data_IF_341356064637
#
_entry.id   IF_341356064637
#
_cell.length_a   1.000
_cell.length_b   1.000
_cell.length_c   1.000
_cell.angle_alpha   90.00
_cell.angle_beta   90.00
_cell.angle_gamma   90.00
#
_symmetry.space_group_name_H-M   'P 1'
#
loop_
_entity.id
_entity.type
_entity.pdbx_description
1 polymer ?
#
# COMPACT_ATOMS: atom_id res chain seq x y z
N UNK A 1 19.61 -33.42 4.18
CA UNK A 1 18.25 -32.61 3.46
C UNK A 1 17.58 -32.53 4.64
N UNK A 2 16.99 -33.27 4.81
CA UNK A 2 15.68 -33.01 5.76
C UNK A 2 15.43 -31.52 6.81
N UNK A 3 16.96 -31.33 7.64
CA UNK A 3 17.26 -30.79 8.56
C UNK A 3 16.99 -29.04 7.71
N UNK A 4 17.46 -29.15 6.30
CA UNK A 4 17.63 -27.57 5.49
C UNK A 4 16.22 -27.34 5.51
N UNK A 5 15.06 -28.14 5.05
CA UNK A 5 13.76 -28.32 4.68
C UNK A 5 13.14 -27.72 6.28
N UNK A 6 13.10 -28.18 7.45
CA UNK A 6 12.46 -27.23 8.35
C UNK A 6 13.21 -25.83 8.24
N UNK A 7 14.26 -25.16 8.26
CA UNK A 7 15.05 -24.07 8.24
C UNK A 7 14.52 -23.05 7.29
N UNK A 8 14.27 -23.85 6.04
CA UNK A 8 14.00 -23.02 4.71
C UNK A 8 12.45 -22.45 5.37
N UNK A 9 11.24 -23.33 6.09
CA UNK A 9 10.04 -23.43 6.00
C UNK A 9 9.84 -22.48 7.18
N UNK A 10 10.88 -22.31 8.23
CA UNK A 10 10.75 -21.17 9.45
C UNK A 10 11.14 -19.85 8.54
N UNK A 11 12.25 -19.90 7.69
CA UNK A 11 12.40 -18.84 6.98
C UNK A 11 11.16 -17.78 5.99
N UNK A 12 10.59 -19.07 5.18
CA UNK A 12 9.07 -18.40 5.12
C UNK A 12 8.44 -18.06 5.50
N UNK A 13 8.29 -18.72 6.67
CA UNK A 13 7.27 -18.15 7.75
C UNK A 13 7.35 -16.22 8.18
N UNK A 14 9.14 -16.65 8.47
CA UNK A 14 9.18 -15.40 8.73
C UNK A 14 9.55 -13.68 7.85
N UNK A 15 9.33 -14.43 6.16
CA UNK A 15 9.28 -13.60 5.37
C UNK A 15 8.06 -13.44 5.22
N UNK A 16 7.13 -14.42 5.42
CA UNK A 16 5.49 -14.45 5.38
C UNK A 16 5.09 -13.55 6.51
N UNK A 17 5.64 -13.34 7.29
CA UNK A 17 4.85 -12.59 8.43
C UNK A 17 5.87 -10.63 8.38
N UNK A 18 6.60 -10.50 7.62
CA UNK A 18 7.57 -9.39 7.20
C UNK A 18 6.75 -8.90 6.38
N UNK A 19 6.49 -9.70 5.25
CA UNK A 19 5.70 -9.32 4.56
C UNK A 19 4.42 -8.84 4.16
N UNK A 20 3.65 -9.53 5.54
CA UNK A 20 2.59 -9.01 5.86
C UNK A 20 2.59 -7.62 6.28
N UNK A 21 3.10 -7.77 7.63
CA UNK A 21 3.35 -6.54 8.83
C UNK A 21 4.07 -5.27 7.78
N UNK A 22 4.63 -5.24 6.14
CA UNK A 22 5.07 -4.18 5.22
C UNK A 22 3.81 -3.80 4.45
N UNK A 23 3.27 -4.80 4.05
CA UNK A 23 1.89 -4.56 3.45
C UNK A 23 1.01 -4.15 3.99
N UNK A 24 0.53 -4.41 5.59
CA UNK A 24 -0.19 -3.47 6.70
C UNK A 24 0.02 -1.91 6.68
N UNK A 25 1.34 -1.58 6.90
CA UNK A 25 2.41 -0.32 7.20
C UNK A 25 1.96 0.52 5.78
N UNK A 26 2.03 -0.24 4.37
CA UNK A 26 1.99 0.89 3.05
C UNK A 26 -0.08 0.92 2.73
N UNK A 27 -0.47 -0.24 3.11
CA UNK A 27 -2.25 0.28 3.75
C UNK A 27 -2.49 1.58 4.47
N UNK A 28 -1.77 1.68 5.62
CA UNK A 28 -2.03 2.48 6.46
C UNK A 28 -1.54 3.63 5.96
N UNK A 29 -0.18 3.89 5.23
CA UNK A 29 0.27 5.09 5.13
C UNK A 29 -0.45 5.78 3.58
N UNK A 30 -0.44 4.62 2.72
CA UNK A 30 -1.47 5.14 1.66
C UNK A 30 -2.80 5.90 1.94
N UNK A 31 -3.76 5.48 2.93
CA UNK A 31 -4.73 6.19 3.77
C UNK A 31 -4.55 7.71 4.09
N UNK A 32 -3.45 7.85 4.79
CA UNK A 32 -3.36 8.81 5.13
C UNK A 32 -2.62 9.97 4.24
N UNK A 33 -2.15 9.35 3.06
CA UNK A 33 -2.29 10.63 1.49
C UNK A 33 -3.14 10.69 0.82
N UNK A 34 -4.45 9.32 1.06
CA UNK A 34 -5.89 9.74 0.43
C UNK A 34 -6.13 11.07 1.32
N UNK A 35 -6.52 10.70 2.41
CA UNK A 35 -6.78 12.05 3.06
C UNK A 35 -6.19 13.52 2.87
N UNK A 36 -5.01 13.60 2.85
CA UNK A 36 -4.07 14.70 2.66
C UNK A 36 -4.82 15.02 0.75
N UNK A 37 -4.95 14.01 -0.28
CA UNK A 37 -5.02 14.47 -1.36
C UNK A 37 -6.47 14.67 -1.17
N UNK A 38 -7.44 14.76 -0.48
CA UNK A 38 -8.66 15.00 -0.25
C UNK A 38 -8.94 16.52 0.35
N UNK A 39 -7.93 16.79 1.31
CA UNK A 39 -7.81 18.52 1.71
C UNK A 39 -7.19 18.73 0.56
N UNK A 40 -6.59 18.63 -0.15
CA UNK A 40 -5.48 19.73 -1.13
C UNK A 40 -7.10 20.16 -2.18
N UNK A 41 -7.70 19.02 -2.44
CA UNK A 41 -8.63 18.93 -3.67
C UNK A 41 -10.39 19.51 -2.80
N UNK A 42 -10.33 19.80 -1.56
CA UNK A 42 -11.31 20.69 -0.95
C UNK A 42 -10.37 22.16 -1.33
N UNK A 43 -9.25 22.91 -0.83
CA UNK A 43 -8.60 23.70 -0.77
C UNK A 43 -8.70 24.61 -2.78
N UNK A 44 -8.82 23.44 -3.53
CA UNK A 44 -8.80 23.73 -5.11
C UNK A 44 -10.05 23.96 -5.44
N UNK A 45 -11.22 23.33 -4.96
CA UNK A 45 -12.67 23.92 -4.73
C UNK A 45 -13.05 25.22 -4.47
N UNK A 46 -12.56 25.46 -2.99
CA UNK A 46 -12.80 26.72 -2.43
C UNK A 46 -11.87 27.99 -3.15
N UNK A 47 -10.91 27.87 -3.48
CA UNK A 47 -10.28 28.59 -4.67
C UNK A 47 -10.83 28.84 -5.72
N UNK A 48 -11.40 27.88 -6.58
CA UNK A 48 -12.46 28.09 -7.52
C UNK A 48 -13.74 29.00 -7.54
N UNK A 49 -14.31 28.13 -6.66
CA UNK A 49 -15.79 29.17 -5.89
C UNK A 49 -15.04 30.64 -6.08
N UNK A 50 -14.33 30.91 -5.14
CA UNK A 50 -13.62 32.01 -4.72
C UNK A 50 -13.59 32.69 -6.34
N UNK A 51 -12.88 31.78 -7.40
CA UNK A 51 -12.41 32.51 -8.58
C UNK A 51 -13.76 33.27 -9.12
N UNK A 52 -15.10 32.46 -8.97
CA UNK A 52 -16.23 32.43 -10.06
C UNK A 52 -16.81 34.32 -9.02
N UNK A 53 -16.80 34.29 -7.79
CA UNK A 53 -16.89 35.31 -7.66
C UNK A 53 -16.09 36.47 -7.90
N UNK A 54 -15.31 36.60 -8.54
CA UNK A 54 -14.16 37.63 -9.15
C UNK A 54 -13.99 37.91 -10.61
N UNK A 55 -14.92 36.84 -11.20
CA UNK A 55 -14.88 36.61 -12.40
C UNK A 55 -14.79 38.06 -13.51
N UNK A 56 -14.04 38.03 -14.24
CA UNK A 56 -13.11 39.07 -15.15
C UNK A 56 -12.58 39.57 -14.85
N UNK A 57 -11.52 40.01 -13.48
CA UNK A 57 -10.78 40.04 -12.93
C UNK A 57 -9.25 39.69 -13.17
N UNK A 58 -8.10 40.28 -13.15
CA UNK A 58 -7.05 39.75 -12.93
C UNK A 58 -7.13 39.06 -11.45
N UNK A 59 -7.57 38.71 -10.90
CA UNK A 59 -8.00 38.06 -9.38
C UNK A 59 -8.12 37.04 -9.99
N UNK A 60 -9.30 36.31 -10.85
CA UNK A 60 -9.47 35.41 -11.70
C UNK A 60 -8.19 34.85 -11.87
N UNK A 61 -7.53 34.99 -12.88
CA UNK A 61 -6.84 34.14 -12.62
C UNK A 61 -5.45 33.47 -12.04
N UNK A 62 -5.73 34.59 -11.08
CA UNK A 62 -4.76 34.39 -9.60
C UNK A 62 -5.30 33.04 -9.17
N UNK A 63 -6.53 33.14 -8.28
CA UNK A 63 -6.96 32.24 -8.05
C UNK A 63 -7.40 31.01 -8.91
N UNK A 64 -7.64 31.16 -10.37
CA UNK A 64 -7.69 29.76 -11.31
C UNK A 64 -6.62 29.16 -11.13
N UNK A 65 -5.40 29.91 -11.22
CA UNK A 65 -3.82 29.38 -11.30
C UNK A 65 -3.44 28.46 -9.87
N UNK A 66 -3.94 29.19 -8.98
CA UNK A 66 -3.62 28.57 -7.59
C UNK A 66 -4.58 27.38 -6.85
N UNK A 67 -6.15 27.55 -7.72
CA UNK A 67 -6.58 25.90 -8.24
C UNK A 67 -6.63 24.69 -8.47
N UNK A 68 -5.66 25.20 -9.94
CA UNK A 68 -4.99 24.20 -10.31
C UNK A 68 -3.64 23.38 -10.40
N UNK A 69 -2.88 24.23 -9.13
CA UNK A 69 -1.73 23.40 -8.45
C UNK A 69 -1.94 22.93 -7.42
N UNK A 70 -2.83 23.13 -6.68
CA UNK A 70 -3.88 22.56 -5.43
C UNK A 70 -4.11 21.07 -5.98
N UNK A 71 -5.38 21.09 -7.43
CA UNK A 71 -5.80 20.27 -7.94
C UNK A 71 -4.63 19.05 -8.52
N UNK A 72 -3.61 19.62 -9.41
CA UNK A 72 -2.40 18.73 -9.60
C UNK A 72 -1.57 18.10 -8.29
N UNK A 73 -1.34 18.69 -7.39
CA UNK A 73 -1.10 18.23 -6.30
C UNK A 73 -1.58 16.92 -5.76
N UNK A 74 -3.12 17.38 -5.98
CA UNK A 74 -4.06 16.73 -5.02
C UNK A 74 -4.21 14.65 -5.98
N UNK A 75 -3.98 15.21 -7.19
CA UNK A 75 -3.57 13.94 -8.17
C UNK A 75 -2.47 13.40 -8.21
N UNK A 76 -1.40 14.27 -8.12
CA UNK A 76 -0.20 13.45 -7.70
C UNK A 76 0.08 12.40 -6.39
N UNK A 77 -0.54 12.93 -5.29
CA UNK A 77 -1.38 12.64 -4.07
C UNK A 77 -2.06 11.21 -4.19
N UNK A 78 -2.66 11.09 -4.87
CA UNK A 78 -4.00 10.48 -5.00
C UNK A 78 -3.24 8.77 -5.62
N UNK A 79 -2.50 9.46 -6.98
CA UNK A 79 -1.90 8.54 -7.71
C UNK A 79 -0.64 7.90 -7.03
N UNK A 80 0.17 8.75 -6.19
CA UNK A 80 0.98 7.78 -5.13
C UNK A 80 0.26 7.01 -4.46
N UNK A 81 -0.88 7.10 -3.36
CA UNK A 81 -1.40 6.48 -3.20
C UNK A 81 -2.14 4.95 -3.31
N UNK A 82 -2.48 5.39 -4.70
CA UNK A 82 -2.84 4.61 -5.50
C UNK A 82 -2.24 2.94 -5.69
N UNK A 83 -0.90 3.50 -5.52
CA UNK A 83 0.52 2.62 -6.42
C UNK A 83 0.61 2.15 -4.85
N UNK A 84 0.86 2.85 -3.87
CA UNK A 84 1.10 1.94 -2.64
C UNK A 84 -0.17 0.93 -1.74
N UNK A 85 -1.34 1.58 -2.61
CA UNK A 85 -2.46 0.37 -1.85
C UNK A 85 -2.26 -0.75 -2.62
N UNK A 86 -2.06 -0.86 -4.29
CA UNK A 86 -1.43 -1.86 -5.00
C UNK A 86 -0.20 -2.53 -4.28
N UNK A 87 0.61 -2.55 -4.26
CA UNK A 87 2.13 -2.77 -3.44
C UNK A 87 1.71 -3.39 -2.07
N UNK A 88 0.94 -2.88 -1.30
CA UNK A 88 -0.45 -3.18 0.26
C UNK A 88 -0.85 -4.64 -0.63
N UNK A 89 -1.39 -4.55 -1.22
CA UNK A 89 -1.83 -5.43 -1.53
C UNK A 89 -1.84 -7.10 -2.04
N UNK A 90 -0.05 -6.40 -3.14
CA UNK A 90 0.53 -7.73 -3.77
C UNK A 90 1.40 -8.33 -2.28
N UNK A 91 2.20 -7.74 -1.32
CA UNK A 91 2.23 -8.03 -0.31
C UNK A 91 1.87 -8.62 0.46
N UNK A 92 0.74 -8.09 0.52
CA UNK A 92 -0.50 -9.14 1.41
C UNK A 92 -0.79 -10.62 1.15
N UNK A 93 -0.63 -10.47 -0.27
CA UNK A 93 -1.07 -11.64 -0.86
C UNK A 93 0.29 -12.59 -1.25
N UNK A 94 1.22 -12.21 -1.18
CA UNK A 94 2.55 -12.63 -1.38
C UNK A 94 2.91 -13.09 0.22
N UNK A 95 2.55 -12.39 1.39
CA UNK A 95 2.45 -12.72 2.86
C UNK A 95 2.07 -14.23 2.94
N UNK A 96 0.49 -14.14 2.68
CA UNK A 96 -0.70 -15.30 3.05
C UNK A 96 0.13 -16.40 1.93
N UNK A 97 0.55 -16.58 0.46
CA UNK A 97 1.29 -17.30 0.40
C UNK A 97 2.47 -18.32 0.52
N UNK A 98 3.50 -17.59 1.06
CA UNK A 98 4.72 -17.64 1.85
C UNK A 98 4.32 -18.28 3.01
N UNK A 99 2.72 -18.35 3.81
CA UNK A 99 2.70 -18.63 5.10
C UNK A 99 1.94 -20.32 4.55
N UNK A 100 1.17 -20.06 3.81
CA UNK A 100 0.58 -21.34 3.70
C UNK A 100 1.50 -22.44 2.68
N UNK A 101 2.92 -22.14 2.06
CA UNK A 101 4.08 -22.38 1.59
C UNK A 101 4.79 -23.05 3.06
N UNK A 102 5.07 -22.27 3.93
CA UNK A 102 5.75 -22.98 5.17
C UNK A 102 4.93 -23.79 5.81
N UNK A 103 3.31 -23.91 5.97
CA UNK A 103 3.04 -24.97 6.70
C UNK A 103 3.07 -26.16 5.62
N UNK A 104 2.91 -26.33 4.41
CA UNK A 104 3.01 -27.31 3.96
C UNK A 104 4.53 -28.02 3.80
N UNK A 105 5.37 -26.91 3.56
CA UNK A 105 7.11 -27.55 3.75
C UNK A 105 6.97 -28.29 5.78
N UNK A 106 6.44 -27.79 6.37
CA UNK A 106 6.56 -28.15 7.92
C UNK A 106 5.85 -29.40 7.95
N UNK A 107 5.04 -29.53 7.15
CA UNK A 107 4.07 -30.87 7.12
C UNK A 107 4.67 -32.18 6.66
N UNK A 108 5.23 -31.76 5.35
CA UNK A 108 6.22 -32.27 4.90
C UNK A 108 7.42 -32.84 5.01
N UNK A 109 8.34 -31.96 5.97
CA UNK A 109 9.20 -32.40 7.21
C UNK A 109 8.64 -32.96 8.55
N UNK A 110 7.85 -32.98 8.99
CA UNK A 110 6.66 -33.99 9.89
C UNK A 110 6.97 -35.33 9.27
N UNK A 111 6.03 -35.26 8.06
CA UNK A 111 5.48 -36.93 7.42
C UNK A 111 7.20 -37.40 7.28
N UNK A 112 7.88 -36.69 6.76
CA UNK A 112 9.01 -37.30 6.36
C UNK A 112 10.00 -38.11 7.50
N UNK A 113 9.37 -37.18 8.49
CA UNK A 113 10.72 -38.03 9.76
C UNK A 113 9.89 -38.85 10.58
N UNK A 114 8.55 -39.12 10.53
CA UNK A 114 8.04 -40.63 10.88
C UNK A 114 7.97 -41.46 9.99
N UNK A 115 8.18 -41.35 8.67
CA UNK A 115 8.61 -42.53 7.31
C UNK A 115 9.96 -43.35 8.11
N UNK A 116 10.70 -42.23 8.51
CA UNK A 116 12.44 -42.81 8.32
C UNK A 116 12.82 -43.47 9.88
N UNK A 117 11.35 -43.40 10.90
CA UNK A 117 11.56 -43.53 12.37
C UNK A 117 10.95 -44.82 12.35
N UNK A 118 10.26 -45.51 11.20
CA UNK A 118 9.75 -46.91 10.96
C UNK A 118 10.60 -47.94 10.22
#
# INVERSE_FOLDING_TARGET
MKKRLGLIAILCLFCGFAAGGFGVWLYFHAQEELDSSRSLQRQAVELEDQSDAVKGTPEESRLMNESQKYDAQARDALDAAKRERKFAVASGIGSLALILLSVVMIILNVKSKEVDSI
#
